data_IF_901703449852
#
_entry.id   IF_901703449852
#
_cell.length_a   1.000
_cell.length_b   1.000
_cell.length_c   1.000
_cell.angle_alpha   90.00
_cell.angle_beta   90.00
_cell.angle_gamma   90.00
#
_symmetry.space_group_name_H-M   'P 1'
#
loop_
_entity.id
_entity.type
_entity.pdbx_description
1 polymer ?
#
# COMPACT_ATOMS: atom_id res chain seq x y z
N UNK A 1 -35.95 -11.82 5.56
CA UNK A 1 -34.87 -12.17 5.23
C UNK A 1 -34.01 -10.66 4.73
N UNK A 2 -33.78 -10.15 5.53
CA UNK A 2 -33.48 -8.54 5.34
C UNK A 2 -32.06 -8.58 4.07
N UNK A 3 -31.89 -8.33 2.99
CA UNK A 3 -30.35 -8.16 2.31
C UNK A 3 -29.64 -7.15 3.18
N UNK A 4 -27.95 -7.71 3.79
CA UNK A 4 -27.01 -7.74 4.26
C UNK A 4 -26.71 -5.94 3.72
N UNK A 5 -26.83 -6.00 2.48
CA UNK A 5 -26.33 -4.75 1.74
C UNK A 5 -27.31 -5.17 0.16
N UNK A 6 -27.21 -3.23 -0.24
CA UNK A 6 -28.08 -3.52 -1.64
C UNK A 6 -29.41 -3.29 -1.55
N UNK A 7 -30.70 -3.61 -2.48
CA UNK A 7 -31.88 -2.89 -2.43
C UNK A 7 -32.93 -3.80 -2.15
N UNK A 8 -33.46 -3.33 -1.01
CA UNK A 8 -34.95 -4.01 -0.91
C UNK A 8 -36.17 -3.16 -1.08
N UNK A 9 -36.98 -4.23 -1.47
CA UNK A 9 -38.45 -3.51 -2.17
C UNK A 9 -39.34 -3.79 -0.82
N UNK A 10 -39.79 -2.44 -0.18
CA UNK A 10 -41.27 -2.74 0.74
C UNK A 10 -42.31 -2.63 -0.21
N UNK A 11 -43.20 -3.55 0.40
CA UNK A 11 -45.01 -3.45 -0.77
C UNK A 11 -45.77 -3.70 0.31
N UNK A 12 -46.34 -2.35 -0.06
CA UNK A 12 -47.71 -1.71 0.77
C UNK A 12 -48.99 -2.57 -0.34
N UNK A 13 -49.71 -3.06 0.71
CA UNK A 13 -51.08 -3.66 0.29
C UNK A 13 -51.80 -3.08 1.21
N UNK A 14 -53.20 -2.74 0.43
CA UNK A 14 -54.35 -2.12 0.59
C UNK A 14 -55.30 -3.03 0.23
N UNK A 15 -56.50 -3.38 1.22
CA UNK A 15 -57.68 -4.02 0.85
C UNK A 15 -58.78 -3.41 1.26
N UNK A 16 -59.91 -3.28 0.77
CA UNK A 16 -60.87 -2.97 0.57
C UNK A 16 -62.19 -3.68 1.14
N UNK A 17 -63.17 -3.80 1.84
CA UNK A 17 -64.13 -3.98 2.16
C UNK A 17 -65.16 -5.26 1.13
N UNK A 18 -64.66 -4.94 0.03
CA UNK A 18 -65.21 -6.11 -0.55
C UNK A 18 -63.80 -6.66 -1.28
N UNK A 19 -63.20 -6.99 -0.92
CA UNK A 19 -61.80 -7.62 -1.17
C UNK A 19 -60.80 -7.08 -2.47
N UNK A 20 -61.03 -5.92 -2.83
CA UNK A 20 -60.52 -5.40 -3.83
C UNK A 20 -58.41 -4.69 -3.53
N UNK A 21 -57.60 -5.56 -3.89
CA UNK A 21 -56.34 -5.05 -3.63
C UNK A 21 -55.71 -3.56 -4.28
N UNK A 22 -55.08 -3.04 -3.65
CA UNK A 22 -54.11 -1.97 -4.14
C UNK A 22 -52.42 -2.10 -3.28
N UNK A 23 -51.52 -1.93 -4.25
CA UNK A 23 -50.18 -2.21 -4.29
C UNK A 23 -49.48 -1.16 -4.61
N UNK A 24 -48.72 -0.55 -3.35
CA UNK A 24 -47.68 0.41 -3.23
C UNK A 24 -46.29 -0.24 -3.25
N UNK A 25 -45.14 -0.01 -4.31
CA UNK A 25 -43.72 -0.41 -3.79
C UNK A 25 -42.95 0.80 -3.62
N UNK A 26 -41.47 0.70 -2.60
CA UNK A 26 -40.83 1.43 -2.30
C UNK A 26 -39.52 0.67 -2.36
N UNK A 27 -38.15 1.07 -2.69
CA UNK A 27 -37.13 0.66 -2.82
C UNK A 27 -35.94 1.26 -1.51
N UNK A 28 -35.55 0.80 -0.75
CA UNK A 28 -34.65 0.77 0.15
C UNK A 28 -33.89 0.51 -0.03
N UNK A 29 -32.02 1.59 0.12
CA UNK A 29 -30.83 0.95 0.23
C UNK A 29 -30.10 0.81 0.83
N UNK A 30 -29.33 -0.27 0.97
CA UNK A 30 -28.31 -0.62 2.18
C UNK A 30 -27.27 -0.29 1.74
N UNK A 31 -26.49 0.18 2.10
CA UNK A 31 -24.97 0.17 1.15
C UNK A 31 -23.92 -0.22 2.48
N UNK A 32 -22.63 -0.97 2.26
CA UNK A 32 -21.67 -2.06 2.50
C UNK A 32 -21.33 -0.52 3.16
N UNK A 33 -20.56 -0.78 4.73
CA UNK A 33 -19.48 0.16 5.57
C UNK A 33 -18.47 -0.67 5.58
N UNK A 34 -17.38 -0.05 5.28
CA UNK A 34 -15.73 -0.71 5.77
C UNK A 34 -15.61 -0.79 6.87
N UNK A 35 -14.98 -2.35 7.23
CA UNK A 35 -14.30 -2.32 8.14
C UNK A 35 -13.32 -0.94 9.15
N UNK A 36 -13.41 -1.13 10.24
CA UNK A 36 -12.51 -0.43 11.27
C UNK A 36 -11.15 -1.12 12.14
N UNK A 37 -10.31 -1.09 11.71
CA UNK A 37 -9.34 -1.59 12.41
C UNK A 37 -8.07 -1.37 13.26
N UNK A 38 -7.94 -1.95 14.17
CA UNK A 38 -6.24 -1.72 14.74
C UNK A 38 -5.72 -2.55 15.29
N UNK A 39 -4.28 -2.37 16.06
CA UNK A 39 -3.43 -3.23 16.13
C UNK A 39 -2.58 -3.06 17.42
N UNK A 40 -2.42 -4.34 18.13
CA UNK A 40 -1.72 -3.89 19.18
C UNK A 40 -0.71 -5.44 19.26
N UNK A 41 -0.18 -5.08 20.40
CA UNK A 41 0.93 -3.90 21.11
C UNK A 41 1.74 -3.39 19.99
N UNK A 42 1.93 -1.82 20.15
CA UNK A 42 2.16 -0.75 19.29
C UNK A 42 3.27 -0.13 20.02
N UNK A 43 5.27 -0.17 19.71
CA UNK A 43 6.08 0.51 20.44
C UNK A 43 7.20 -0.39 20.52
N UNK A 44 7.83 -0.47 21.39
CA UNK A 44 9.18 -0.96 21.45
C UNK A 44 9.41 -2.73 21.93
N UNK A 45 9.78 -3.18 20.78
CA UNK A 45 10.24 -4.77 20.62
C UNK A 45 11.86 -4.91 20.41
N UNK A 46 11.73 -6.35 20.77
CA UNK A 46 13.31 -7.22 20.93
C UNK A 46 13.38 -7.50 19.89
N UNK A 47 14.47 -7.88 19.09
CA UNK A 47 15.04 -8.18 17.39
C UNK A 47 15.16 -9.64 18.20
N UNK A 48 15.38 -10.26 17.01
CA UNK A 48 15.13 -11.61 16.92
C UNK A 48 14.73 -12.70 18.14
N UNK A 49 13.63 -11.72 18.55
CA UNK A 49 12.50 -12.48 19.39
C UNK A 49 11.12 -12.98 18.81
N UNK A 50 10.21 -13.59 18.52
CA UNK A 50 8.78 -13.50 18.29
C UNK A 50 7.57 -12.74 19.29
N UNK A 51 7.28 -12.05 19.01
CA UNK A 51 6.19 -10.91 19.53
C UNK A 51 4.91 -10.93 18.45
N UNK A 52 3.88 -11.22 19.23
CA UNK A 52 2.41 -11.60 19.54
C UNK A 52 1.79 -10.15 19.26
N UNK A 53 1.61 -10.30 18.14
CA UNK A 53 0.62 -9.04 17.37
C UNK A 53 -0.95 -9.53 17.71
N UNK A 54 -1.90 -8.80 17.42
CA UNK A 54 -2.73 -9.63 17.64
C UNK A 54 -3.92 -7.63 17.32
N UNK A 55 -4.48 -7.89 16.06
CA UNK A 55 -5.71 -6.96 15.38
C UNK A 55 -6.98 -7.42 16.02
N UNK A 56 -7.29 -6.31 15.90
CA UNK A 56 -8.88 -6.18 16.36
C UNK A 56 -9.78 -5.11 14.95
N UNK A 57 -10.67 -5.20 14.75
CA UNK A 57 -11.71 -4.32 14.41
C UNK A 57 -13.25 -4.75 14.48
N UNK A 58 -14.09 -3.62 13.84
CA UNK A 58 -15.43 -3.64 13.83
C UNK A 58 -15.93 -3.08 12.67
N UNK A 59 -17.02 -3.90 12.04
CA UNK A 59 -17.61 -3.80 10.96
C UNK A 59 -18.99 -3.60 11.07
N UNK A 60 -19.91 -2.30 10.40
CA UNK A 60 -21.23 -2.54 10.57
C UNK A 60 -21.93 -3.33 9.59
N UNK A 61 -22.07 -4.92 9.66
CA UNK A 61 -23.38 -5.38 8.71
C UNK A 61 -23.11 -7.04 9.46
N UNK A 62 -24.49 -7.07 9.31
CA UNK A 62 -24.31 -8.58 10.65
C UNK A 62 -24.49 -9.88 10.04
N UNK A 63 -24.17 -10.45 8.39
CA UNK A 63 -23.77 -11.48 8.03
C UNK A 63 -22.01 -11.60 7.33
N UNK A 64 -21.79 -10.17 7.45
CA UNK A 64 -20.33 -9.94 6.94
C UNK A 64 -19.51 -11.16 7.31
N UNK A 65 -18.23 -11.77 6.06
CA UNK A 65 -17.02 -12.23 6.39
C UNK A 65 -15.80 -11.79 6.09
N UNK A 66 -14.93 -12.21 6.80
CA UNK A 66 -13.54 -11.09 6.66
C UNK A 66 -12.47 -11.85 6.47
N UNK A 67 -11.65 -11.28 5.70
CA UNK A 67 -10.28 -11.62 5.32
C UNK A 67 -9.15 -10.81 6.48
N UNK A 68 -7.90 -11.53 6.89
CA UNK A 68 -7.08 -10.78 7.28
C UNK A 68 -5.65 -10.89 6.38
N UNK A 69 -5.46 -10.22 6.49
CA UNK A 69 -3.46 -9.85 5.55
C UNK A 69 -2.98 -9.15 6.31
N UNK A 70 -1.51 -9.36 6.92
CA UNK A 70 -0.60 -8.96 8.02
C UNK A 70 0.45 -8.89 6.60
N UNK A 71 1.24 -7.60 6.98
CA UNK A 71 2.56 -7.11 6.50
C UNK A 71 3.05 -7.02 7.61
N UNK A 72 4.63 -6.59 8.08
CA UNK A 72 5.25 -6.73 9.09
C UNK A 72 6.37 -5.68 8.70
N UNK A 73 6.35 -5.02 7.51
CA UNK A 73 7.09 -3.99 7.01
C UNK A 73 8.48 -4.46 7.07
N UNK A 74 8.98 -5.79 7.20
CA UNK A 74 10.77 -6.47 6.38
C UNK A 74 10.14 -7.13 5.44
N UNK A 75 9.26 -7.44 4.64
CA UNK A 75 8.99 -8.09 3.54
C UNK A 75 8.55 -8.99 4.09
N UNK A 76 8.29 -9.52 5.58
CA UNK A 76 7.65 -10.62 5.43
C UNK A 76 5.88 -10.48 5.79
N UNK A 77 5.15 -11.77 5.21
CA UNK A 77 3.54 -11.46 5.74
C UNK A 77 2.64 -12.88 6.27
N UNK A 78 1.61 -12.09 6.52
CA UNK A 78 0.57 -13.31 7.04
C UNK A 78 -0.84 -13.45 6.71
N UNK A 79 -1.73 -14.43 7.03
CA UNK A 79 -2.87 -13.97 6.48
C UNK A 79 -3.63 -15.02 7.11
N UNK A 80 -5.31 -14.75 7.31
CA UNK A 80 -6.49 -15.56 7.97
C UNK A 80 -6.44 -15.59 9.42
N UNK A 81 -5.53 -14.76 10.35
CA UNK A 81 -5.48 -14.81 11.67
C UNK A 81 -5.52 -13.21 12.37
N UNK A 82 -6.21 -13.25 13.09
CA UNK A 82 -6.11 -11.63 13.61
C UNK A 82 -4.85 -11.56 14.73
N UNK A 83 -5.08 -12.90 15.20
CA UNK A 83 -3.46 -13.64 15.87
C UNK A 83 -2.19 -13.78 15.54
N UNK A 84 -1.39 -13.48 15.21
CA UNK A 84 0.17 -13.80 14.69
C UNK A 84 1.25 -13.49 15.32
N UNK A 85 2.64 -14.63 15.57
CA UNK A 85 3.31 -14.18 16.62
C UNK A 85 4.70 -13.70 14.85
N UNK A 86 5.25 -12.88 15.08
CA UNK A 86 6.41 -12.52 14.51
C UNK A 86 7.66 -11.46 15.15
N UNK A 87 8.85 -12.24 14.38
CA UNK A 87 10.25 -12.47 14.63
C UNK A 87 10.88 -11.38 14.00
N UNK A 88 11.50 -9.79 13.96
CA UNK A 88 12.31 -9.29 12.89
C UNK A 88 13.15 -9.39 13.88
N UNK A 89 14.45 -10.04 12.74
CA UNK A 89 15.87 -10.70 13.06
C UNK A 89 16.63 -8.91 12.93
N UNK A 90 16.74 -7.63 12.85
CA UNK A 90 16.88 -6.48 12.75
C UNK A 90 16.81 -6.08 13.17
N UNK A 91 17.44 -4.41 14.21
CA UNK A 91 16.85 -3.48 14.69
C UNK A 91 16.55 -2.30 13.49
N UNK A 92 15.66 -1.68 13.95
CA UNK A 92 14.62 -1.17 12.78
C UNK A 92 13.43 -0.39 13.22
N UNK A 93 12.97 0.60 12.59
CA UNK A 93 11.48 0.53 12.78
C UNK A 93 10.79 0.58 11.28
N UNK A 94 9.42 -0.59 11.94
CA UNK A 94 8.92 -1.03 10.60
C UNK A 94 7.55 -0.60 10.68
N UNK A 95 6.89 -0.63 9.71
CA UNK A 95 5.22 -0.21 9.50
C UNK A 95 4.52 -1.56 9.67
N UNK A 96 4.09 -2.20 10.53
CA UNK A 96 3.01 -3.03 10.20
C UNK A 96 2.33 -2.82 10.23
N UNK A 97 1.38 -3.51 8.72
CA UNK A 97 0.16 -2.82 8.28
C UNK A 97 -0.69 -3.98 8.43
N UNK A 98 -1.90 -4.15 8.82
CA UNK A 98 -2.86 -5.19 8.86
C UNK A 98 -4.25 -4.56 8.13
N UNK A 99 -4.71 -5.22 6.98
CA UNK A 99 -5.88 -5.29 5.99
C UNK A 99 -6.68 -6.26 6.53
N UNK A 100 -8.19 -5.48 6.26
CA UNK A 100 -9.41 -6.56 6.84
C UNK A 100 -10.29 -6.49 5.46
N UNK A 101 -10.45 -7.03 4.55
CA UNK A 101 -10.89 -6.90 3.74
C UNK A 101 -12.64 -7.79 4.12
N UNK A 102 -13.89 -7.11 3.79
CA UNK A 102 -15.12 -7.78 3.91
C UNK A 102 -15.87 -8.14 2.58
N UNK A 103 -16.53 -9.20 2.31
CA UNK A 103 -16.93 -9.97 1.44
C UNK A 103 -17.46 -9.28 0.39
N UNK A 104 -18.33 -8.38 0.74
CA UNK A 104 -18.87 -7.25 0.09
C UNK A 104 -18.32 -6.16 -0.47
N UNK A 105 -16.47 -6.29 -0.33
CA UNK A 105 -15.50 -5.38 -1.11
C UNK A 105 -15.29 -4.45 0.06
N UNK A 106 -15.98 -3.79 1.08
CA UNK A 106 -14.99 -2.60 1.49
C UNK A 106 -13.92 -3.42 2.11
N UNK A 107 -12.80 -2.28 2.80
CA UNK A 107 -11.92 -2.88 3.15
C UNK A 107 -11.03 -1.85 4.32
N UNK A 108 -10.85 -2.36 5.48
CA UNK A 108 -10.34 -1.34 5.87
C UNK A 108 -8.73 -2.09 6.26
N UNK A 109 -7.77 -0.83 6.88
CA UNK A 109 -6.48 -0.69 6.77
C UNK A 109 -6.17 -0.05 8.55
N UNK A 110 -4.86 -0.67 8.97
CA UNK A 110 -4.55 -0.26 9.93
C UNK A 110 -3.43 -0.16 10.14
N UNK A 111 -2.25 0.86 10.25
CA UNK A 111 -1.12 1.01 10.21
C UNK A 111 -0.64 1.43 11.77
N UNK A 112 0.22 0.50 12.20
CA UNK A 112 1.20 0.64 13.09
C UNK A 112 2.74 0.67 12.99
N UNK A 113 3.36 2.02 14.08
CA UNK A 113 4.94 1.79 13.96
C UNK A 113 5.52 0.98 14.79
N UNK A 114 6.55 0.04 14.45
CA UNK A 114 6.69 -0.71 16.01
C UNK A 114 8.64 0.03 15.15
N UNK A 115 9.12 -0.62 16.92
CA UNK A 115 10.88 0.06 17.01
C UNK A 115 11.15 -1.40 17.78
N UNK A 116 11.87 -1.84 16.92
CA UNK A 116 12.36 -3.27 17.22
C UNK A 116 14.28 -2.81 17.32
N UNK A 117 14.45 -3.30 18.69
CA UNK A 117 16.01 -2.81 19.29
C UNK A 117 16.15 -3.83 20.02
N UNK A 118 17.59 -4.17 20.77
CA UNK A 118 18.09 -5.04 21.64
C UNK A 118 17.35 -4.95 23.15
N UNK A 119 17.35 -5.17 23.85
CA UNK A 119 16.91 -5.66 25.07
C UNK A 119 18.09 -4.67 25.77
N UNK A 120 18.28 -3.72 25.66
CA UNK A 120 19.26 -2.62 26.51
C UNK A 120 20.53 -2.25 26.37
N UNK A 121 21.47 -3.87 25.43
CA UNK A 121 22.83 -3.75 25.32
C UNK A 121 23.16 -3.57 24.45
N UNK A 122 22.37 -2.76 22.87
CA UNK A 122 23.15 -2.13 21.82
C UNK A 122 22.45 -0.58 21.53
N UNK A 123 23.67 -0.34 21.31
CA UNK A 123 23.81 1.15 20.63
C UNK A 123 21.91 0.62 19.56
N UNK A 124 21.23 1.61 19.92
CA UNK A 124 20.27 1.68 18.67
C UNK A 124 20.88 2.91 17.64
N UNK A 125 20.85 2.48 16.26
CA UNK A 125 21.30 3.70 15.55
C UNK A 125 20.47 5.09 16.01
N UNK A 126 20.88 5.86 16.28
CA UNK A 126 20.01 7.40 16.29
C UNK A 126 19.17 7.34 15.22
N UNK A 127 17.90 8.14 15.69
CA UNK A 127 16.72 7.97 15.23
C UNK A 127 17.55 9.10 13.59
N UNK A 128 17.44 8.66 12.46
CA UNK A 128 17.82 9.38 11.85
C UNK A 128 16.63 10.72 11.68
N UNK A 129 17.66 11.97 11.41
CA UNK A 129 17.44 13.25 11.69
C UNK A 129 15.87 12.97 10.47
N UNK A 130 14.70 13.10 10.59
CA UNK A 130 13.39 13.54 9.77
C UNK A 130 14.09 14.86 9.39
N UNK A 131 13.82 14.28 7.58
CA UNK A 131 14.66 15.63 6.83
C UNK A 131 12.87 16.52 6.88
N UNK A 132 13.52 17.79 7.75
CA UNK A 132 12.98 18.35 7.97
C UNK A 132 12.13 19.22 6.66
N UNK A 133 10.76 19.57 6.60
CA UNK A 133 9.96 19.58 5.67
C UNK A 133 10.64 20.31 4.47
N UNK A 134 10.67 19.41 3.39
CA UNK A 134 11.59 19.63 2.35
C UNK A 134 11.02 20.99 2.09
N UNK A 135 11.69 22.57 2.29
CA UNK A 135 11.45 23.80 1.50
C UNK A 135 10.70 24.02 0.13
N UNK A 136 9.59 24.34 -0.01
CA UNK A 136 8.90 23.95 -1.31
C UNK A 136 9.72 24.50 -2.51
N UNK A 137 9.29 24.04 -4.08
CA UNK A 137 10.36 24.02 -4.89
C UNK A 137 10.69 25.53 -5.00
N UNK A 138 12.23 25.57 -4.53
CA UNK A 138 12.67 27.36 -5.25
C UNK A 138 12.86 27.13 -6.26
N UNK A 139 11.68 28.10 -7.05
CA UNK A 139 11.92 28.81 -8.20
C UNK A 139 13.00 28.53 -8.84
N UNK A 140 13.37 27.94 -9.67
CA UNK A 140 14.45 27.31 -10.39
C UNK A 140 14.60 29.13 -11.48
N UNK A 141 15.84 29.81 -11.81
CA UNK A 141 16.13 30.33 -12.51
C UNK A 141 15.62 30.21 -13.97
N UNK A 142 15.17 30.27 -14.81
CA UNK A 142 14.88 29.85 -16.64
C UNK A 142 16.55 29.48 -16.87
N UNK A 143 17.11 28.64 -17.31
CA UNK A 143 18.30 28.47 -17.86
C UNK A 143 18.35 29.00 -19.30
N UNK A 144 19.06 30.22 -18.74
CA UNK A 144 19.66 30.73 -20.39
C UNK A 144 20.35 29.73 -21.44
N UNK A 145 19.94 29.31 -22.63
CA UNK A 145 20.06 28.81 -23.89
C UNK A 145 21.22 28.86 -23.87
N UNK A 146 22.38 27.55 -23.63
CA UNK A 146 23.67 27.71 -24.20
C UNK A 146 23.51 27.25 -25.43
N UNK A 147 24.67 28.31 -26.48
CA UNK A 147 24.51 28.38 -27.92
C UNK A 147 25.18 26.54 -28.25
N UNK A 148 25.08 26.30 -29.26
CA UNK A 148 25.14 25.05 -29.93
C UNK A 148 26.74 24.66 -30.30
N UNK A 149 26.99 23.65 -29.68
CA UNK A 149 28.28 23.70 -30.07
C UNK A 149 28.53 23.39 -31.72
N UNK A 150 29.79 24.03 -32.51
CA UNK A 150 29.91 24.23 -33.62
C UNK A 150 30.19 22.97 -34.25
N UNK A 151 29.77 22.40 -35.18
CA UNK A 151 29.88 21.13 -36.18
C UNK A 151 31.74 20.61 -36.27
N UNK A 152 31.86 19.57 -35.48
CA UNK A 152 33.18 18.86 -35.83
C UNK A 152 32.81 18.41 -37.36
N UNK A 153 34.35 19.05 -37.83
CA UNK A 153 34.74 18.37 -39.63
C UNK A 153 34.82 17.17 -38.99
N UNK A 154 34.20 16.32 -40.57
CA UNK A 154 34.55 14.87 -40.33
C UNK A 154 35.85 14.30 -40.77
N UNK A 155 36.69 13.06 -40.26
CA UNK A 155 38.06 12.91 -40.90
C UNK A 155 38.00 12.89 -42.25
N UNK A 156 39.23 12.85 -43.16
CA UNK A 156 39.52 12.59 -44.27
C UNK A 156 40.18 11.77 -44.30
N UNK A 157 39.39 10.42 -45.13
CA UNK A 157 40.33 8.88 -45.06
C UNK A 157 41.69 9.32 -46.24
N UNK A 158 42.65 9.19 -46.06
CA UNK A 158 43.73 9.51 -47.04
C UNK A 158 44.13 7.90 -47.11
N UNK A 159 44.23 7.47 -47.85
CA UNK A 159 44.50 6.19 -48.52
C UNK A 159 46.00 6.12 -49.11
N UNK A 160 46.61 5.73 -47.98
CA UNK A 160 48.37 5.52 -48.72
C UNK A 160 48.71 4.31 -49.58
N UNK A 161 49.14 4.45 -50.95
CA UNK A 161 49.21 2.84 -51.93
C UNK A 161 50.82 2.45 -51.02
N UNK A 162 51.19 1.28 -50.86
CA UNK A 162 52.94 1.14 -50.70
C UNK A 162 52.68 0.73 -52.32
N UNK A 163 54.55 0.42 -52.57
CA UNK A 163 54.96 0.62 -53.49
C UNK A 163 54.92 -0.89 -54.33
N UNK A 164 53.91 -1.75 -54.16
CA UNK A 164 53.27 -3.06 -54.37
C UNK A 164 52.44 -3.34 -54.39
N UNK A 165 51.37 -2.74 -54.10
CA UNK A 165 49.89 -2.64 -54.86
C UNK A 165 49.11 -2.97 -53.83
N UNK A 166 49.41 -3.77 -53.09
CA UNK A 166 47.80 -4.49 -52.10
C UNK A 166 47.76 -3.76 -50.87
N UNK A 167 46.45 -3.85 -50.16
CA UNK A 167 46.35 -3.35 -49.18
C UNK A 167 46.39 -4.37 -47.97
N UNK A 168 46.80 -4.54 -47.38
CA UNK A 168 46.90 -5.69 -45.95
C UNK A 168 46.42 -4.46 -44.85
N UNK A 169 45.66 -5.28 -44.35
CA UNK A 169 44.84 -4.56 -42.40
C UNK A 169 45.74 -4.89 -41.61
N UNK A 170 46.91 -3.74 -41.21
CA UNK A 170 47.40 -3.49 -40.09
C UNK A 170 46.33 -3.85 -38.79
N UNK A 171 47.34 -4.95 -37.85
CA UNK A 171 47.23 -5.58 -36.49
C UNK A 171 46.84 -3.59 -35.53
#
# INVERSE_FOLDING_TARGET
TGVDDGQATATLTVVDRVFRTATSTATIEVRNVAPSVSIAPVGTLIAGVAHRLVGSFTDPGIMDTHQFHWDFGDGATASGSLEVDHAWEQNGVYTVTLTVTDDDGGVGTQTARVVVGCDGGCMQPAPTPTPGPIPGPISSPTPTPIPAPAPVPAPVLVCDLDADGDVDAAD
#
